data_IF_217845699654
#
_entry.id   IF_217845699654
#
_cell.length_a   1.000
_cell.length_b   1.000
_cell.length_c   1.000
_cell.angle_alpha   90.00
_cell.angle_beta   90.00
_cell.angle_gamma   90.00
#
_symmetry.space_group_name_H-M   'P 1'
#
loop_
_entity.id
_entity.type
_entity.pdbx_description
1 polymer ?
#
# COMPACT_ATOMS: atom_id res chain seq x y z
N UNK A 1 14.16 -19.78 14.52
CA UNK A 1 14.71 -18.62 13.99
C UNK A 1 14.87 -17.54 14.19
N UNK A 2 15.78 -16.55 13.72
CA UNK A 2 16.38 -15.47 14.02
C UNK A 2 16.24 -14.25 12.64
N UNK A 3 15.30 -13.51 12.70
CA UNK A 3 15.09 -12.60 12.14
C UNK A 3 15.85 -10.96 12.20
N UNK A 4 16.21 -10.40 11.45
CA UNK A 4 16.33 -8.84 11.06
C UNK A 4 15.87 -8.46 10.55
N UNK A 5 15.48 -6.97 10.37
CA UNK A 5 15.50 -5.88 9.17
C UNK A 5 16.55 -5.03 9.12
N UNK A 6 17.19 -4.52 8.47
CA UNK A 6 17.83 -3.60 8.38
C UNK A 6 17.91 -2.84 6.78
N UNK A 7 18.52 -1.39 7.11
CA UNK A 7 18.04 -0.43 5.76
C UNK A 7 18.97 -0.92 4.43
N UNK A 8 19.94 -1.91 4.29
CA UNK A 8 20.62 -2.43 3.54
C UNK A 8 21.12 -4.09 3.58
N UNK A 9 20.50 -4.98 4.37
CA UNK A 9 20.87 -6.25 4.67
C UNK A 9 21.93 -6.64 5.52
N UNK A 10 22.27 -7.35 5.81
CA UNK A 10 22.61 -8.00 6.65
C UNK A 10 24.49 -8.70 5.65
N UNK A 11 24.81 -8.71 6.34
CA UNK A 11 26.67 -8.97 5.99
C UNK A 11 26.85 -10.61 5.74
N UNK A 12 25.93 -11.32 6.67
CA UNK A 12 26.26 -12.78 6.49
C UNK A 12 25.18 -13.59 5.42
N UNK A 13 24.58 -12.20 4.73
CA UNK A 13 23.44 -12.71 3.63
C UNK A 13 24.37 -12.26 2.43
N UNK A 14 25.08 -11.05 2.70
CA UNK A 14 25.40 -10.42 1.09
C UNK A 14 26.35 -9.16 1.50
N UNK A 15 27.91 -9.38 1.60
CA UNK A 15 29.03 -7.84 1.70
C UNK A 15 28.58 -7.44 0.56
N UNK A 16 27.61 -6.01 1.28
CA UNK A 16 27.67 -5.04 0.39
C UNK A 16 28.15 -3.57 0.56
N UNK A 17 28.57 -2.45 -0.41
CA UNK A 17 29.24 -1.35 0.29
C UNK A 17 28.21 -0.63 1.50
N UNK A 18 27.34 -0.73 1.57
CA UNK A 18 25.93 0.14 2.32
C UNK A 18 25.92 -0.66 3.54
N UNK A 19 25.98 -2.37 4.41
CA UNK A 19 25.54 -2.94 5.11
C UNK A 19 25.55 -2.26 6.68
N UNK A 20 26.48 -1.08 6.83
CA UNK A 20 26.51 -0.12 7.86
C UNK A 20 26.04 1.13 8.12
N UNK A 21 24.99 1.28 6.67
CA UNK A 21 24.75 3.03 6.76
C UNK A 21 23.24 2.92 7.15
N UNK A 22 23.07 3.39 8.06
CA UNK A 22 21.79 3.98 8.18
C UNK A 22 20.64 4.48 7.52
N UNK A 23 19.41 3.69 8.18
CA UNK A 23 18.16 4.21 6.95
C UNK A 23 17.17 4.15 6.97
N UNK A 24 16.30 4.54 7.39
CA UNK A 24 14.87 5.34 7.91
C UNK A 24 14.07 5.03 5.80
N UNK A 25 12.66 5.06 6.81
CA UNK A 25 11.41 4.87 5.57
C UNK A 25 12.06 5.55 4.43
N UNK A 26 11.85 6.84 4.20
CA UNK A 26 12.22 7.74 3.19
C UNK A 26 13.39 7.67 2.72
N UNK A 27 14.73 7.28 3.13
CA UNK A 27 15.82 6.88 2.16
C UNK A 27 15.33 5.56 1.50
N UNK A 28 15.04 4.27 2.53
CA UNK A 28 14.21 3.09 1.09
C UNK A 28 13.65 3.23 0.44
N UNK A 29 12.35 4.65 0.69
CA UNK A 29 11.45 4.90 -0.79
C UNK A 29 12.50 5.62 -1.68
N UNK A 30 13.43 6.45 -1.65
CA UNK A 30 14.26 7.18 -2.42
C UNK A 30 15.05 6.22 -3.10
N UNK A 31 16.32 5.53 -2.58
CA UNK A 31 16.98 4.64 -2.90
C UNK A 31 16.65 3.29 -4.11
N UNK A 32 15.28 2.70 -3.09
CA UNK A 32 14.53 1.74 -4.10
C UNK A 32 13.55 2.38 -5.16
N UNK A 33 13.74 3.50 -5.95
CA UNK A 33 13.08 3.54 -6.87
C UNK A 33 11.67 4.18 -7.01
N UNK A 34 11.25 4.06 -5.87
CA UNK A 34 9.48 4.06 -5.02
C UNK A 34 9.04 5.81 -5.76
N UNK A 35 10.55 6.55 -5.35
CA UNK A 35 9.57 8.44 -4.93
C UNK A 35 9.91 8.42 -6.67
N UNK A 36 10.75 7.99 -7.81
CA UNK A 36 11.11 8.09 -9.09
C UNK A 36 9.91 7.77 -9.96
N UNK A 37 9.21 7.05 -9.05
CA UNK A 37 7.69 6.91 -9.88
C UNK A 37 6.49 7.28 -9.41
N UNK A 38 6.87 7.90 -8.02
CA UNK A 38 5.49 8.63 -7.59
C UNK A 38 5.39 10.24 -7.69
N UNK A 39 4.51 10.72 -7.92
CA UNK A 39 4.33 12.10 -7.79
C UNK A 39 4.41 12.42 -9.59
N UNK A 40 4.37 13.50 -9.68
CA UNK A 40 4.59 14.25 -11.22
C UNK A 40 5.92 13.68 -11.81
N UNK A 41 5.95 13.98 -13.16
CA UNK A 41 7.23 13.98 -14.06
C UNK A 41 8.26 15.18 -13.22
N UNK A 42 9.65 14.93 -12.97
CA UNK A 42 10.24 15.78 -11.89
C UNK A 42 9.77 16.24 -10.83
N UNK A 43 9.21 15.29 -10.43
CA UNK A 43 8.88 15.68 -8.95
C UNK A 43 9.07 14.56 -7.96
N UNK A 44 10.36 13.72 -7.84
CA UNK A 44 9.82 12.99 -6.86
C UNK A 44 9.38 12.87 -5.49
N UNK A 45 8.52 11.90 -5.51
CA UNK A 45 7.23 11.86 -4.11
C UNK A 45 7.39 10.76 -3.31
N UNK A 46 7.26 11.13 -1.91
CA UNK A 46 7.73 10.01 -0.96
C UNK A 46 6.10 9.27 -0.65
N UNK A 47 5.40 8.69 -0.56
CA UNK A 47 4.34 8.05 0.32
C UNK A 47 3.69 8.80 1.56
N UNK A 48 2.58 9.13 1.68
CA UNK A 48 2.48 9.04 2.98
C UNK A 48 2.87 8.23 4.08
N UNK A 49 2.60 7.00 3.93
CA UNK A 49 2.37 5.94 4.82
C UNK A 49 3.86 5.56 4.45
N UNK A 50 4.51 5.33 5.93
CA UNK A 50 5.80 4.43 6.27
C UNK A 50 6.28 3.20 5.28
N UNK A 51 6.06 3.24 3.78
CA UNK A 51 6.02 1.59 3.03
C UNK A 51 7.50 0.97 2.94
N UNK A 52 8.54 2.05 3.43
CA UNK A 52 10.28 1.66 3.28
C UNK A 52 10.23 0.63 4.43
N UNK A 53 9.26 0.96 5.57
CA UNK A 53 8.99 -0.09 6.83
C UNK A 53 7.89 -1.10 6.72
N UNK A 54 7.23 -0.52 6.55
CA UNK A 54 6.25 -1.45 6.86
C UNK A 54 6.49 -2.99 5.52
N UNK A 55 6.83 -2.53 4.34
CA UNK A 55 7.10 -3.25 3.24
C UNK A 55 7.72 -4.47 3.80
N UNK A 56 9.04 -4.15 4.46
CA UNK A 56 9.94 -5.37 4.60
C UNK A 56 9.77 -5.95 5.74
N UNK A 57 8.88 -5.32 6.64
CA UNK A 57 8.09 -6.01 7.78
C UNK A 57 7.08 -7.12 7.44
N UNK A 58 6.33 -7.15 6.98
CA UNK A 58 5.46 -7.77 6.27
C UNK A 58 5.99 -9.03 5.22
N UNK A 59 7.14 -8.77 4.63
CA UNK A 59 7.90 -9.87 3.74
C UNK A 59 8.86 -10.65 4.89
N UNK A 60 9.50 -9.68 5.79
CA UNK A 60 9.93 -10.45 7.31
C UNK A 60 9.06 -11.21 7.86
N UNK A 61 7.87 -10.77 8.58
CA UNK A 61 6.80 -12.00 8.88
C UNK A 61 6.46 -13.10 7.86
N UNK A 62 6.49 -12.67 7.20
CA UNK A 62 6.12 -13.66 5.37
C UNK A 62 7.70 -15.06 5.90
N UNK A 63 9.03 -14.22 5.42
CA UNK A 63 10.20 -15.66 6.00
C UNK A 63 10.21 -15.96 7.21
N UNK A 64 9.84 -15.56 8.58
CA UNK A 64 9.47 -15.66 9.54
C UNK A 64 8.46 -17.17 9.66
N UNK A 65 7.62 -17.24 9.08
CA UNK A 65 6.31 -17.80 9.09
C UNK A 65 7.11 -19.41 8.31
N UNK A 66 8.03 -19.41 7.00
CA UNK A 66 8.30 -19.81 5.76
C UNK A 66 9.69 -20.87 6.71
N UNK A 67 10.31 -19.80 7.41
CA UNK A 67 11.78 -20.46 7.66
C UNK A 67 11.11 -20.93 9.62
N UNK A 68 9.91 -20.94 10.35
CA UNK A 68 9.17 -21.97 10.84
C UNK A 68 9.04 -22.92 10.99
N UNK A 69 7.75 -23.03 9.80
CA UNK A 69 8.12 -24.16 8.77
C UNK A 69 8.64 -25.02 8.83
N UNK A 70 9.84 -24.60 8.29
CA UNK A 70 10.86 -25.33 7.85
C UNK A 70 11.55 -25.77 8.96
N UNK A 71 11.81 -25.10 10.09
CA UNK A 71 12.78 -25.42 11.44
C UNK A 71 11.59 -26.96 11.61
N UNK A 72 10.45 -26.30 12.21
CA UNK A 72 9.83 -27.69 12.30
C UNK A 72 9.90 -29.24 11.88
N UNK A 73 9.57 -29.46 10.43
CA UNK A 73 10.07 -30.32 9.68
C UNK A 73 11.25 -30.60 9.59
N UNK A 74 12.60 -29.99 10.03
CA UNK A 74 14.00 -30.67 9.86
C UNK A 74 14.54 -30.71 11.02
N UNK A 75 14.06 -29.65 12.18
CA UNK A 75 15.15 -29.29 13.87
C UNK A 75 16.00 -28.48 13.33
N UNK A 76 16.27 -27.84 12.15
CA UNK A 76 17.24 -26.44 11.82
C UNK A 76 16.31 -25.55 11.62
N UNK A 77 17.23 -24.77 12.62
CA UNK A 77 16.34 -22.88 12.16
C UNK A 77 17.48 -22.29 11.12
N UNK A 78 17.15 -21.52 11.06
CA UNK A 78 17.11 -20.56 10.01
C UNK A 78 17.74 -18.54 10.31
N UNK A 79 18.38 -18.29 9.87
CA UNK A 79 18.81 -16.65 9.90
C UNK A 79 17.87 -15.93 8.81
N UNK A 80 16.88 -15.18 8.92
CA UNK A 80 16.33 -14.44 8.23
C UNK A 80 16.88 -12.73 7.85
N UNK A 81 17.25 -12.77 6.46
CA UNK A 81 17.38 -10.74 6.53
C UNK A 81 16.74 -10.37 5.57
N UNK A 82 16.04 -9.45 6.22
CA UNK A 82 15.20 -8.27 4.99
C UNK A 82 15.97 -7.02 5.03
N UNK A 83 16.19 -6.62 3.51
CA UNK A 83 16.58 -5.36 3.59
C UNK A 83 15.44 -4.54 2.87
N UNK A 84 15.32 -3.46 3.74
CA UNK A 84 14.66 -1.98 3.19
C UNK A 84 14.65 -1.68 1.67
N UNK A 85 15.77 -1.44 1.86
CA UNK A 85 16.61 -1.45 0.19
C UNK A 85 15.58 -2.63 -1.18
N UNK A 86 15.96 -3.82 -0.65
CA UNK A 86 16.05 -4.77 -1.22
C UNK A 86 14.31 -4.81 -1.94
N UNK A 87 13.79 -4.71 -0.39
CA UNK A 87 12.23 -4.93 -0.10
C UNK A 87 11.47 -3.84 -1.18
N UNK A 88 11.90 -2.35 -1.57
CA UNK A 88 11.49 -1.35 -2.64
C UNK A 88 12.03 -1.93 -3.48
N UNK A 89 13.14 -2.43 -4.25
CA UNK A 89 13.17 -2.71 -4.92
C UNK A 89 12.56 -3.91 -5.78
N UNK A 90 11.84 -4.71 -4.98
CA UNK A 90 11.16 -5.81 -5.09
C UNK A 90 9.63 -5.31 -5.05
N UNK A 91 9.27 -3.67 -4.59
CA UNK A 91 7.84 -3.76 -4.43
C UNK A 91 8.13 -2.62 -5.74
N UNK A 92 8.91 -2.25 -6.68
CA UNK A 92 8.88 -1.29 -7.59
C UNK A 92 9.14 -1.60 -9.09
N UNK A 93 8.96 -3.72 -8.48
CA UNK A 93 9.71 -4.19 -9.70
C UNK A 93 9.28 -4.05 -11.19
N UNK A 94 8.50 -3.20 -11.99
CA UNK A 94 7.64 -2.72 -12.47
C UNK A 94 8.81 -2.18 -13.50
N UNK A 95 8.96 -0.99 -12.49
CA UNK A 95 10.68 -0.29 -13.62
C UNK A 95 12.09 -1.34 -13.82
N UNK A 96 12.16 -2.43 -12.68
CA UNK A 96 13.38 -3.15 -13.22
C UNK A 96 12.64 -3.60 -14.61
N UNK A 97 11.71 -4.09 -14.75
CA UNK A 97 10.87 -4.72 -16.11
C UNK A 97 11.15 -3.64 -17.11
N UNK A 98 10.72 -2.45 -16.93
CA UNK A 98 10.41 -1.06 -18.29
C UNK A 98 11.96 -1.48 -18.52
N UNK A 99 13.05 -1.05 -17.88
CA UNK A 99 14.11 -0.41 -17.81
C UNK A 99 14.88 -1.81 -19.02
N UNK A 100 14.78 -3.07 -18.11
CA UNK A 100 15.87 -4.39 -18.78
C UNK A 100 14.82 -4.74 -20.35
N UNK A 101 13.91 -4.08 -20.47
CA UNK A 101 13.09 -5.12 -21.62
C UNK A 101 13.24 -3.70 -22.68
N UNK A 102 13.23 -2.34 -22.47
CA UNK A 102 12.89 -1.56 -23.34
C UNK A 102 13.54 -0.31 -23.12
N UNK A 103 14.47 -0.40 -22.04
CA UNK A 103 15.47 0.59 -21.87
C UNK A 103 14.66 1.65 -21.57
N UNK A 104 13.20 1.52 -20.82
CA UNK A 104 12.64 2.65 -20.46
C UNK A 104 12.89 3.07 -19.31
N UNK A 105 13.44 4.47 -19.16
CA UNK A 105 13.38 4.76 -17.52
C UNK A 105 11.81 5.78 -16.88
N UNK A 106 11.22 4.78 -16.17
CA UNK A 106 10.10 5.27 -15.43
C UNK A 106 10.04 6.84 -14.50
N UNK A 107 8.90 7.51 -14.48
CA UNK A 107 9.26 8.66 -14.23
C UNK A 107 7.90 8.91 -13.46
N UNK A 108 7.65 9.63 -12.60
CA UNK A 108 6.11 10.01 -11.95
C UNK A 108 4.98 9.89 -13.24
N UNK A 109 3.75 9.59 -12.81
CA UNK A 109 2.90 9.66 -13.84
C UNK A 109 1.91 9.96 -13.13
N UNK A 110 2.25 11.32 -11.94
CA UNK A 110 0.49 11.53 -11.25
C UNK A 110 -0.06 10.98 -11.35
N UNK A 111 -1.37 10.62 -10.73
CA UNK A 111 -2.62 9.84 -10.89
C UNK A 111 -2.87 8.59 -11.67
N UNK A 112 -2.06 9.15 -12.92
CA UNK A 112 -2.43 7.94 -14.18
C UNK A 112 -1.89 6.80 -14.06
N UNK A 113 -2.52 6.01 -14.64
CA UNK A 113 -1.59 4.51 -15.30
C UNK A 113 -1.06 4.20 -16.41
N UNK A 114 0.07 3.92 -16.92
CA UNK A 114 0.99 4.10 -18.06
C UNK A 114 0.45 3.32 -18.78
N UNK A 115 -0.39 2.23 -18.30
CA UNK A 115 -0.66 1.09 -19.61
C UNK A 115 -1.95 0.89 -19.94
N UNK A 116 -2.58 1.74 -18.85
CA UNK A 116 -4.53 1.09 -18.86
C UNK A 116 -5.07 2.72 -18.56
N UNK A 117 -5.84 3.21 -19.74
CA UNK A 117 -6.71 4.10 -19.68
C UNK A 117 -7.96 4.23 -19.81
N UNK A 118 -8.93 4.64 -18.94
CA UNK A 118 -9.03 5.05 -18.11
C UNK A 118 -8.51 4.67 -16.78
N UNK A 119 -7.54 5.24 -15.83
CA UNK A 119 -7.36 4.66 -15.12
C UNK A 119 -6.35 5.90 -13.87
N UNK A 120 -7.31 6.45 -13.29
CA UNK A 120 -6.95 7.43 -12.61
C UNK A 120 -7.83 8.06 -11.90
N UNK A 121 -7.78 9.47 -10.70
CA UNK A 121 -8.56 10.14 -10.22
C UNK A 121 -9.09 10.98 -11.05
N UNK A 122 -10.11 11.21 -10.54
CA UNK A 122 -11.19 12.51 -11.60
C UNK A 122 -11.94 13.59 -10.17
N UNK A 123 -12.07 14.63 -10.52
CA UNK A 123 -12.60 15.61 -10.12
C UNK A 123 -14.15 15.03 -10.07
N UNK A 124 -14.82 15.15 -8.41
CA UNK A 124 -16.23 15.03 -8.19
C UNK A 124 -16.45 16.47 -7.65
N UNK A 125 -17.88 16.68 -7.34
CA UNK A 125 -18.45 18.30 -7.22
C UNK A 125 -17.78 18.21 -5.88
N UNK A 126 -17.29 17.28 -4.71
CA UNK A 126 -16.96 17.56 -3.49
C UNK A 126 -16.02 16.93 -3.15
N UNK A 127 -15.13 16.57 -4.07
CA UNK A 127 -13.38 15.71 -3.97
C UNK A 127 -13.12 15.41 -5.11
N UNK A 128 -12.72 13.99 -4.91
CA UNK A 128 -11.68 13.20 -5.83
C UNK A 128 -12.40 12.07 -5.68
N UNK A 129 -12.62 11.27 -6.92
CA UNK A 129 -13.37 9.72 -7.20
C UNK A 129 -12.37 8.74 -8.02
N UNK A 130 -12.33 7.68 -7.61
CA UNK A 130 -11.27 6.67 -8.32
C UNK A 130 -11.74 6.25 -9.76
N UNK A 131 -11.14 5.89 -10.50
CA UNK A 131 -12.34 5.09 -11.90
C UNK A 131 -10.54 4.36 -12.47
N UNK A 132 -11.07 2.81 -12.61
CA UNK A 132 -9.77 2.20 -13.56
C UNK A 132 -10.79 1.09 -13.94
N UNK A 133 -10.59 1.64 -15.50
CA UNK A 133 -11.24 0.63 -16.19
C UNK A 133 -9.85 -0.23 -17.15
N UNK A 134 -9.56 -1.46 -16.50
CA UNK A 134 -8.40 -2.15 -17.05
C UNK A 134 -9.32 -2.89 -18.66
N UNK A 135 -10.67 -3.01 -18.55
CA UNK A 135 -11.23 -4.36 -19.44
C UNK A 135 -11.92 -3.12 -20.30
N UNK A 136 -12.56 -3.91 -21.51
CA UNK A 136 -13.27 -3.26 -22.11
C UNK A 136 -14.69 -2.89 -22.10
N UNK A 137 -15.47 -3.86 -21.84
CA UNK A 137 -16.33 -3.99 -20.74
C UNK A 137 -16.21 -3.00 -19.59
N UNK A 138 -15.61 -2.83 -19.07
CA UNK A 138 -15.37 -1.78 -18.16
C UNK A 138 -15.55 -0.09 -18.60
N UNK A 139 -14.69 -0.26 -19.90
CA UNK A 139 -15.07 1.07 -20.31
C UNK A 139 -16.67 1.53 -20.87
N UNK A 140 -17.03 0.37 -21.21
CA UNK A 140 -18.25 -0.29 -22.25
C UNK A 140 -19.13 0.62 -21.39
N UNK A 141 -18.98 0.15 -20.35
CA UNK A 141 -19.96 0.22 -19.02
C UNK A 141 -19.91 1.46 -18.57
N UNK A 142 -18.63 2.01 -18.41
CA UNK A 142 -18.41 3.80 -18.06
C UNK A 142 -19.05 4.67 -18.61
N UNK A 143 -18.83 4.59 -20.04
CA UNK A 143 -19.47 5.21 -20.94
C UNK A 143 -21.38 5.12 -21.10
N UNK A 144 -21.63 3.81 -21.05
CA UNK A 144 -23.03 3.92 -20.99
C UNK A 144 -23.67 4.26 -20.03
N UNK A 145 -23.02 4.29 -18.72
CA UNK A 145 -23.92 4.98 -17.04
C UNK A 145 -23.25 6.78 -17.54
N UNK A 146 -22.62 7.14 -18.28
CA UNK A 146 -22.30 8.88 -18.68
C UNK A 146 -23.92 8.78 -19.64
N UNK A 147 -23.81 8.20 -20.09
CA UNK A 147 -25.10 8.22 -21.50
C UNK A 147 -24.49 9.33 -22.50
N UNK A 148 -22.73 8.55 -23.01
CA UNK A 148 -22.48 8.71 -24.08
C UNK A 148 -22.15 7.58 -24.87
N UNK A 149 -23.07 6.69 -25.12
CA UNK A 149 -23.19 6.20 -25.76
C UNK A 149 -22.42 6.13 -27.46
N UNK A 150 -22.65 7.65 -28.10
CA UNK A 150 -21.96 7.93 -28.86
C UNK A 150 -20.27 7.77 -29.46
N UNK A 151 -19.87 7.55 -28.17
CA UNK A 151 -18.55 7.89 -27.39
C UNK A 151 -17.99 5.84 -28.45
N UNK A 152 -19.00 4.89 -28.03
CA UNK A 152 -18.42 3.59 -28.27
C UNK A 152 -17.86 3.15 -29.58
N UNK A 153 -17.55 4.50 -30.87
CA UNK A 153 -17.47 4.29 -32.28
C UNK A 153 -16.45 5.03 -32.27
N UNK A 154 -15.94 5.74 -31.82
CA UNK A 154 -15.56 7.13 -31.29
C UNK A 154 -13.70 6.33 -31.86
N UNK A 155 -13.02 6.47 -32.47
CA UNK A 155 -11.59 5.73 -33.10
C UNK A 155 -10.07 6.23 -32.41
N UNK A 156 -11.06 7.25 -31.52
CA UNK A 156 -9.79 7.84 -30.25
C UNK A 156 -10.10 7.15 -28.94
N UNK A 157 -10.77 6.24 -29.21
CA UNK A 157 -11.65 5.26 -27.44
C UNK A 157 -12.00 3.99 -27.97
N UNK A 158 -11.74 3.18 -28.58
CA UNK A 158 -12.32 2.01 -29.51
C UNK A 158 -11.25 0.86 -28.97
N UNK A 159 -9.79 1.21 -28.50
CA UNK A 159 -9.49 0.34 -27.74
C UNK A 159 -8.06 1.13 -26.49
N UNK A 160 -7.72 -0.15 -25.39
CA UNK A 160 -7.04 0.97 -24.67
C UNK A 160 -5.76 1.62 -25.41
N UNK A 161 -5.03 1.08 -25.94
CA UNK A 161 -3.80 1.77 -26.74
C UNK A 161 -4.34 3.55 -27.19
N UNK A 162 -5.76 3.07 -28.04
CA UNK A 162 -6.39 4.56 -28.52
C UNK A 162 -6.47 5.77 -27.47
N UNK A 163 -7.17 5.09 -26.02
CA UNK A 163 -7.17 5.47 -25.25
C UNK A 163 -5.95 6.27 -24.04
N UNK A 164 -4.98 5.47 -24.55
CA UNK A 164 -3.75 6.03 -23.64
C UNK A 164 -2.86 7.44 -24.94
N UNK A 165 -3.00 7.31 -25.90
CA UNK A 165 -2.85 8.57 -27.00
C UNK A 165 -3.52 9.63 -26.90
N UNK A 166 -4.86 9.29 -26.54
CA UNK A 166 -5.81 10.49 -26.25
C UNK A 166 -6.02 10.91 -24.74
N UNK A 167 -5.29 10.39 -24.11
CA UNK A 167 -5.53 10.42 -22.45
C UNK A 167 -6.13 12.12 -22.31
N UNK A 168 -5.74 13.12 -22.64
CA UNK A 168 -6.05 14.28 -22.26
C UNK A 168 -7.58 14.19 -22.35
N UNK A 169 -8.12 13.58 -23.94
CA UNK A 169 -9.39 13.91 -24.00
C UNK A 169 -10.72 13.04 -23.41
N UNK A 170 -9.85 12.19 -23.22
CA UNK A 170 -10.55 10.97 -22.05
C UNK A 170 -10.68 11.75 -20.60
N UNK A 171 -9.70 12.11 -19.95
CA UNK A 171 -9.44 13.01 -18.75
C UNK A 171 -10.57 14.09 -18.86
N UNK A 172 -10.38 14.68 -19.75
CA UNK A 172 -11.84 15.38 -19.93
C UNK A 172 -13.01 15.21 -19.92
N UNK A 173 -13.30 14.32 -20.99
CA UNK A 173 -14.59 14.14 -20.80
C UNK A 173 -14.93 12.96 -19.53
N UNK A 174 -14.31 12.72 -18.88
CA UNK A 174 -14.66 11.70 -17.64
C UNK A 174 -14.71 13.02 -16.46
N UNK A 175 -13.88 13.82 -16.66
CA UNK A 175 -13.89 14.82 -15.62
C UNK A 175 -15.22 15.61 -15.88
N UNK A 176 -15.51 16.04 -16.85
CA UNK A 176 -16.82 16.83 -17.21
C UNK A 176 -17.82 16.31 -16.59
N UNK A 177 -17.73 14.64 -16.90
CA UNK A 177 -19.34 14.23 -16.14
C UNK A 177 -19.28 14.10 -14.57
N UNK A 178 -18.09 13.46 -14.11
CA UNK A 178 -17.74 13.40 -12.56
C UNK A 178 -17.93 15.10 -11.82
N UNK A 179 -17.96 16.12 -12.81
CA UNK A 179 -17.97 17.34 -11.44
C UNK A 179 -19.35 17.89 -11.43
N UNK A 180 -20.03 16.80 -11.98
CA UNK A 180 -21.34 17.23 -12.18
C UNK A 180 -22.30 16.32 -10.73
N UNK A 181 -21.38 15.79 -10.09
CA UNK A 181 -21.95 15.00 -9.09
C UNK A 181 -21.02 14.58 -7.71
N UNK A 182 -21.64 13.83 -6.84
CA UNK A 182 -20.69 14.07 -5.78
C UNK A 182 -20.58 12.59 -5.10
N UNK A 183 -19.61 12.45 -4.44
CA UNK A 183 -18.34 11.51 -4.46
C UNK A 183 -19.60 10.32 -3.96
N UNK A 184 -20.47 10.75 -2.97
CA UNK A 184 -21.86 9.23 -3.29
C UNK A 184 -22.87 9.02 -3.97
N UNK A 185 -22.98 10.09 -4.90
CA UNK A 185 -23.72 9.82 -6.50
C UNK A 185 -22.80 8.75 -7.19
N UNK A 186 -21.06 9.70 -7.61
CA UNK A 186 -20.76 8.63 -8.51
C UNK A 186 -20.82 7.23 -7.76
N UNK A 187 -20.60 7.19 -6.60
CA UNK A 187 -20.73 5.54 -5.81
C UNK A 187 -21.88 4.88 -5.95
N UNK A 188 -22.98 5.75 -6.21
CA UNK A 188 -24.71 4.94 -6.20
C UNK A 188 -24.40 4.48 -7.51
N UNK A 189 -24.00 4.91 -8.93
CA UNK A 189 -23.85 5.02 -10.46
C UNK A 189 -22.80 3.93 -10.43
N UNK A 190 -22.09 3.73 -10.16
CA UNK A 190 -20.95 2.94 -10.72
C UNK A 190 -20.19 1.59 -10.03
N UNK A 191 -20.53 1.82 -8.42
CA UNK A 191 -20.47 0.56 -7.79
C UNK A 191 -21.15 -0.67 -8.38
N UNK A 192 -20.29 -1.61 -8.08
CA UNK A 192 -20.26 -3.12 -8.75
C UNK A 192 -20.69 -2.75 -10.03
N UNK A 193 -20.42 -2.11 -10.96
CA UNK A 193 -20.35 -2.10 -12.41
C UNK A 193 -19.41 -1.51 -12.84
N UNK A 194 -18.59 -0.71 -12.29
CA UNK A 194 -16.79 -0.25 -12.83
C UNK A 194 -16.08 -0.01 -11.91
N UNK A 195 -14.75 -0.48 -11.68
CA UNK A 195 -13.97 -0.17 -10.24
C UNK A 195 -13.26 1.19 -10.12
N UNK A 196 -14.38 1.50 -9.36
CA UNK A 196 -14.53 2.94 -8.60
C UNK A 196 -14.27 2.99 -7.43
N UNK A 197 -14.23 4.47 -6.74
CA UNK A 197 -14.48 4.66 -5.54
C UNK A 197 -13.70 5.80 -5.17
N UNK A 198 -14.34 6.92 -3.81
CA UNK A 198 -14.33 8.15 -3.58
C UNK A 198 -12.86 7.83 -2.74
N UNK A 199 -12.04 9.13 -2.97
CA UNK A 199 -10.81 9.09 -2.23
C UNK A 199 -10.92 9.77 -1.12
N UNK A 200 -10.66 8.79 -0.09
CA UNK A 200 -11.30 8.98 0.88
C UNK A 200 -10.65 9.63 2.27
N UNK A 201 -10.85 10.81 3.01
CA UNK A 201 -10.05 11.31 3.97
C UNK A 201 -10.79 10.40 5.87
N UNK A 202 -9.70 10.84 6.34
CA UNK A 202 -10.21 9.63 8.00
C UNK A 202 -11.46 10.16 8.05
N UNK A 203 -12.20 10.95 8.29
CA UNK A 203 -13.32 11.34 8.73
C UNK A 203 -14.41 10.45 8.16
N UNK A 204 -14.13 10.43 5.97
CA UNK A 204 -14.98 9.07 5.79
C UNK A 204 -14.87 8.20 5.90
N UNK A 205 -13.43 7.68 6.18
CA UNK A 205 -13.07 6.24 6.73
C UNK A 205 -13.91 6.16 7.62
N UNK A 206 -14.31 6.88 8.88
CA UNK A 206 -14.85 6.52 10.52
C UNK A 206 -16.12 6.32 9.83
N UNK A 207 -16.79 6.82 9.22
CA UNK A 207 -18.12 6.87 8.54
C UNK A 207 -18.59 5.41 7.48
N UNK A 208 -17.71 4.86 7.03
CA UNK A 208 -17.96 3.48 6.73
C UNK A 208 -18.34 2.44 7.17
N UNK A 209 -19.46 2.38 7.27
CA UNK A 209 -20.58 0.89 7.39
C UNK A 209 -19.70 -0.41 7.18
N UNK A 210 -18.51 -0.34 6.04
CA UNK A 210 -17.65 -1.65 5.57
C UNK A 210 -17.20 -1.58 6.48
N UNK A 211 -16.15 -0.58 7.16
CA UNK A 211 -15.08 -0.91 8.04
C UNK A 211 -15.74 -1.62 9.48
N UNK A 212 -16.76 -1.10 9.86
CA UNK A 212 -17.29 -1.66 10.84
C UNK A 212 -17.81 -2.90 10.91
N UNK A 213 -18.36 -3.30 9.83
CA UNK A 213 -18.59 -4.64 9.48
C UNK A 213 -17.34 -5.78 9.57
N UNK A 214 -16.32 -5.24 9.32
CA UNK A 214 -14.74 -5.80 8.56
C UNK A 214 -13.93 -5.62 10.50
N UNK A 215 -14.52 -4.68 11.13
CA UNK A 215 -13.66 -4.62 12.42
C UNK A 215 -12.55 -3.65 12.35
N UNK A 216 -12.55 -3.06 11.22
CA UNK A 216 -11.32 -2.34 10.98
C UNK A 216 -10.81 -0.89 11.76
N UNK A 217 -12.09 -0.72 12.65
CA UNK A 217 -11.86 0.57 13.51
C UNK A 217 -12.10 -0.02 14.69
N UNK A 218 -11.31 -0.34 15.67
CA UNK A 218 -11.34 -1.27 17.25
C UNK A 218 -10.92 -0.04 18.60
N UNK A 219 -12.20 -0.01 18.82
CA UNK A 219 -11.64 0.75 20.32
C UNK A 219 -11.25 -0.14 21.42
N UNK A 220 -10.10 0.84 21.73
CA UNK A 220 -8.98 0.63 22.97
C UNK A 220 -9.21 1.89 24.03
N UNK A 221 -8.99 1.24 25.15
CA UNK A 221 -8.76 1.93 26.13
C UNK A 221 -6.96 2.39 26.56
N UNK A 222 -6.97 3.32 26.66
CA UNK A 222 -5.69 4.17 26.17
C UNK A 222 -5.64 4.83 27.71
N UNK A 223 -4.66 4.58 28.86
CA UNK A 223 -4.31 5.17 29.96
C UNK A 223 -3.98 6.75 29.69
N UNK A 224 -4.52 7.35 30.69
CA UNK A 224 -5.10 9.05 30.87
C UNK A 224 -5.54 9.51 29.49
N UNK A 225 -6.27 9.06 28.51
CA UNK A 225 -6.54 8.94 26.82
C UNK A 225 -7.95 8.71 26.81
N UNK A 226 -8.27 7.97 27.55
CA UNK A 226 -9.86 7.09 27.39
C UNK A 226 -9.80 5.97 26.56
N UNK A 227 -11.26 5.72 26.34
CA UNK A 227 -11.39 5.08 24.56
C UNK A 227 -11.12 6.06 23.59
N UNK A 228 -10.32 5.12 22.46
CA UNK A 228 -10.04 5.60 21.20
C UNK A 228 -9.97 4.28 20.13
N UNK A 229 -10.01 5.04 19.17
CA UNK A 229 -10.20 4.02 18.08
C UNK A 229 -8.75 3.80 17.63
N UNK A 230 -8.60 2.61 16.60
CA UNK A 230 -7.33 2.26 16.09
C UNK A 230 -7.31 1.41 14.91
N UNK A 231 -6.46 1.05 14.35
CA UNK A 231 -6.92 0.05 12.88
C UNK A 231 -6.76 -1.45 13.77
N UNK A 232 -7.74 -2.11 12.93
CA UNK A 232 -7.77 -3.11 13.36
C UNK A 232 -6.89 -3.85 12.79
N UNK A 233 -7.11 -5.57 12.85
CA UNK A 233 -6.31 -6.53 12.18
C UNK A 233 -7.03 -6.96 11.07
N UNK A 234 -5.65 -6.47 9.89
CA UNK A 234 -6.43 -6.71 8.68
C UNK A 234 -6.71 -8.46 8.28
N UNK A 235 -5.82 -8.90 8.49
CA UNK A 235 -5.93 -10.58 8.30
C UNK A 235 -6.99 -10.88 9.51
N UNK A 236 -8.14 -11.38 8.42
CA UNK A 236 -9.25 -12.35 9.13
C UNK A 236 -8.90 -13.63 9.25
N UNK A 237 -9.01 -14.43 10.20
CA UNK A 237 -8.90 -16.13 10.29
C UNK A 237 -10.14 -16.01 10.52
N UNK A 238 -11.22 -17.07 10.33
CA UNK A 238 -12.42 -17.70 10.38
C UNK A 238 -12.86 -18.25 11.65
N UNK A 239 -11.72 -18.84 12.25
CA UNK A 239 -11.66 -19.77 13.45
C UNK A 239 -11.25 -19.18 14.80
N UNK A 240 -9.75 -18.26 14.38
CA UNK A 240 -8.86 -17.38 15.52
C UNK A 240 -9.03 -16.40 14.83
N UNK A 241 -9.62 -15.25 15.15
CA UNK A 241 -10.05 -13.82 14.58
C UNK A 241 -8.54 -13.02 15.25
N UNK A 242 -7.88 -12.40 14.85
CA UNK A 242 -6.76 -10.99 15.62
C UNK A 242 -7.60 -10.29 16.25
N UNK A 243 -7.23 -9.92 17.11
CA UNK A 243 -7.91 -8.79 17.90
C UNK A 243 -6.64 -7.85 18.33
N UNK A 244 -6.95 -6.72 18.79
CA UNK A 244 -5.47 -5.40 19.45
C UNK A 244 -5.92 -5.74 20.79
N UNK A 245 -5.32 -6.25 21.59
CA UNK A 245 -5.82 -6.18 22.99
C UNK A 245 -5.39 -5.29 24.09
N UNK A 246 -4.48 -4.40 23.99
CA UNK A 246 -4.04 -3.15 24.59
C UNK A 246 -3.32 -2.45 24.03
N UNK A 247 -3.52 -0.69 24.52
CA UNK A 247 -1.96 -0.13 23.73
C UNK A 247 -0.98 -0.78 24.07
N UNK A 248 0.14 0.21 23.40
CA UNK A 248 1.52 0.21 23.61
C UNK A 248 2.24 0.46 25.34
N UNK A 249 2.52 -0.49 25.71
CA UNK A 249 3.74 -0.23 26.76
C UNK A 249 3.65 0.98 27.28
N UNK A 250 3.89 1.62 28.28
CA UNK A 250 5.11 2.62 28.70
C UNK A 250 6.68 1.71 28.68
N UNK A 251 7.99 2.90 28.29
CA UNK A 251 9.03 2.35 28.59
C UNK A 251 9.40 1.61 29.20
N UNK A 252 10.08 0.52 29.53
CA UNK A 252 10.49 -0.34 30.58
C UNK A 252 8.85 -0.92 31.36
N UNK A 253 8.08 -1.07 31.01
CA UNK A 253 6.60 -1.47 32.39
C UNK A 253 6.80 -3.18 31.88
N UNK A 254 7.56 -3.37 30.90
CA UNK A 254 7.26 -5.43 30.94
C UNK A 254 8.83 -5.87 31.83
N UNK A 255 9.88 -4.96 31.51
CA UNK A 255 11.27 -5.26 32.13
C UNK A 255 11.52 -6.29 33.25
N UNK A 256 10.44 -6.13 34.09
CA UNK A 256 10.73 -7.11 35.40
C UNK A 256 10.16 -8.61 35.18
N UNK A 257 9.09 -8.31 34.65
CA UNK A 257 8.43 -9.87 33.94
C UNK A 257 9.40 -10.56 33.06
N UNK A 258 9.68 -9.52 31.88
CA UNK A 258 10.76 -10.62 31.21
C UNK A 258 11.82 -10.79 31.61
N UNK A 259 12.40 -10.15 32.75
CA UNK A 259 14.11 -10.83 33.45
C UNK A 259 14.05 -11.57 34.63
N UNK A 260 12.51 -11.64 34.86
CA UNK A 260 12.18 -12.95 35.70
C UNK A 260 11.63 -14.14 35.12
N UNK A 261 11.39 -13.81 33.60
CA UNK A 261 10.97 -15.32 33.05
C UNK A 261 12.16 -15.86 32.45
N UNK A 262 13.41 -14.87 31.79
CA UNK A 262 14.29 -15.59 31.64
C UNK A 262 15.61 -15.79 33.01
N UNK A 263 15.28 -15.62 33.82
CA UNK A 263 16.05 -15.65 34.49
C UNK A 263 17.54 -14.71 34.75
N UNK A 264 16.94 -13.35 33.38
CA UNK A 264 18.34 -12.27 33.60
C UNK A 264 18.39 -11.71 35.43
N UNK A 265 19.41 -11.92 35.61
CA UNK A 265 19.99 -10.77 36.94
C UNK A 265 19.72 -9.10 36.86
N UNK A 266 19.23 -8.56 37.27
CA UNK A 266 20.07 -7.52 37.16
C UNK A 266 21.24 -6.71 36.95
N UNK A 267 22.06 -6.19 35.96
CA UNK A 267 23.30 -5.30 36.01
C UNK A 267 23.64 -4.68 37.22
N UNK A 268 22.66 -4.18 38.31
CA UNK A 268 22.92 -3.09 39.15
C UNK A 268 23.27 -3.99 40.41
N UNK A 269 23.00 -5.23 40.75
CA UNK A 269 23.20 -5.97 42.11
C UNK A 269 24.76 -6.61 42.18
N UNK A 270 25.60 -5.96 41.07
CA UNK A 270 27.20 -6.30 41.23
C UNK A 270 28.08 -5.14 41.43
#
# INVERSE_FOLDING_TARGET
VYATIRGYGDYRTGKGPYNDWPAFDIVAQAMGGFMAMTGEKDSPTKAGPGIGDIVPGIMCAFGVIAALRKAEQTGQGEFVDVSMYDAMIAFCERQIYRYSFVEDVSHGEGNDHPLVNPFSIYRAADGWYAIGCALESQWQALIKIMGLDELKDDNRLNSNDARIKNAEFVRKTITEWTRLHTKAQLMNKLAGKVPSGPANNVEDIYKDEHLKVRDMLQDIDVPGLGKKKIAGVPVKFLRNPGSVKSPGPQLGFHTKEVMEQFGIKNMKDD
#
